data_IF_800852164297
#
_entry.id   IF_800852164297
#
_cell.length_a   1.000
_cell.length_b   1.000
_cell.length_c   1.000
_cell.angle_alpha   90.00
_cell.angle_beta   90.00
_cell.angle_gamma   90.00
#
_symmetry.space_group_name_H-M   'P 1'
#
loop_
_entity.id
_entity.type
_entity.pdbx_description
1 polymer ?
#
# COMPACT_ATOMS: atom_id res chain seq x y z
N UNK A 1 -8.24 26.12 -23.82
CA UNK A 1 -7.41 24.47 -24.12
C UNK A 1 -7.33 24.03 -22.82
N UNK A 2 -7.60 23.05 -22.79
CA UNK A 2 -7.86 21.77 -21.24
C UNK A 2 -6.79 21.37 -20.54
N UNK A 3 -6.28 21.99 -19.45
CA UNK A 3 -5.42 20.73 -18.88
C UNK A 3 -5.68 20.70 -17.28
N UNK A 4 -6.90 19.70 -17.16
CA UNK A 4 -7.36 18.86 -16.26
C UNK A 4 -6.31 18.34 -15.55
N UNK A 5 -5.48 18.80 -14.37
CA UNK A 5 -5.19 17.85 -13.62
C UNK A 5 -6.03 17.47 -12.49
N UNK A 6 -6.80 16.58 -12.71
CA UNK A 6 -7.89 15.78 -11.74
C UNK A 6 -6.96 15.36 -10.42
N UNK A 7 -6.33 15.83 -9.60
CA UNK A 7 -5.75 15.60 -8.62
C UNK A 7 -7.24 15.61 -7.11
N UNK A 8 -8.23 14.66 -7.81
CA UNK A 8 -9.38 14.41 -6.39
C UNK A 8 -9.42 13.71 -5.46
N UNK A 9 -8.43 14.24 -4.64
CA UNK A 9 -8.07 13.83 -3.23
C UNK A 9 -9.38 14.50 -2.74
N UNK A 10 -10.39 13.85 -2.07
CA UNK A 10 -11.92 14.12 -1.48
C UNK A 10 -10.86 14.42 -0.33
N UNK A 11 -11.69 15.35 0.59
CA UNK A 11 -11.35 15.67 2.29
C UNK A 11 -11.78 14.07 3.01
N UNK A 12 -13.01 13.37 1.95
CA UNK A 12 -13.30 12.18 2.38
C UNK A 12 -12.13 11.15 2.31
N UNK A 13 -11.63 11.19 1.39
CA UNK A 13 -10.17 9.99 1.14
C UNK A 13 -9.14 10.26 2.22
N UNK A 14 -9.14 11.26 2.27
CA UNK A 14 -7.46 11.48 3.28
C UNK A 14 -8.18 11.16 4.92
N UNK A 15 -9.23 11.78 5.13
CA UNK A 15 -10.01 11.13 6.34
C UNK A 15 -10.22 9.49 6.48
N UNK A 16 -10.28 8.83 5.55
CA UNK A 16 -10.37 7.23 5.25
C UNK A 16 -9.28 6.86 6.14
N UNK A 17 -8.24 7.28 5.26
CA UNK A 17 -6.75 7.02 5.03
C UNK A 17 -6.15 7.61 6.90
N UNK A 18 -6.65 8.27 7.48
CA UNK A 18 -6.01 9.08 8.71
C UNK A 18 -6.95 7.91 9.83
N UNK A 19 -8.39 7.36 9.49
CA UNK A 19 -8.85 6.73 10.68
C UNK A 19 -8.25 5.03 10.85
N UNK A 20 -7.66 4.48 9.62
CA UNK A 20 -7.05 3.41 9.71
C UNK A 20 -5.56 3.71 9.61
N UNK A 21 -4.61 4.84 9.73
CA UNK A 21 -3.62 4.83 10.07
C UNK A 21 -2.76 4.35 11.04
N UNK A 22 -2.08 2.62 10.71
CA UNK A 22 -1.61 1.99 11.65
C UNK A 22 -2.43 1.14 12.72
N UNK A 23 -3.47 0.97 12.22
CA UNK A 23 -4.53 0.07 12.32
C UNK A 23 -4.19 -1.08 12.00
N UNK A 24 -4.55 -2.35 12.87
CA UNK A 24 -5.09 -3.54 12.02
C UNK A 24 -5.80 -3.56 10.94
N UNK A 25 -6.88 -2.48 10.81
CA UNK A 25 -8.04 -2.47 9.39
C UNK A 25 -6.98 -1.79 8.49
N UNK A 26 -5.90 -1.26 8.51
CA UNK A 26 -5.04 -0.56 7.99
C UNK A 26 -4.72 -1.79 6.64
N UNK A 27 -4.63 -0.99 4.97
CA UNK A 27 -4.53 -1.69 4.08
C UNK A 27 -2.85 -1.42 4.01
N UNK A 28 -2.50 -3.04 3.51
CA UNK A 28 -1.11 -3.03 3.14
C UNK A 28 -0.50 -2.84 1.72
N UNK A 29 0.72 -1.89 1.31
CA UNK A 29 1.08 -1.69 0.19
C UNK A 29 2.30 -2.62 0.02
N UNK A 30 2.39 -2.73 -1.59
CA UNK A 30 3.99 -3.44 -1.67
C UNK A 30 4.38 -1.88 -2.80
N UNK A 31 5.76 -1.25 -2.30
CA UNK A 31 6.23 -0.34 -2.88
C UNK A 31 7.52 -0.74 -3.30
N UNK A 32 7.91 0.11 -4.63
CA UNK A 32 9.08 0.21 -4.84
C UNK A 32 10.06 1.01 -3.57
N UNK A 33 10.96 0.23 -3.62
CA UNK A 33 12.54 1.10 -2.46
C UNK A 33 13.71 0.83 -3.32
N UNK A 34 14.13 2.20 -3.34
CA UNK A 34 15.37 2.86 -3.94
C UNK A 34 16.43 1.67 -3.16
N UNK A 35 16.76 1.74 -1.99
CA UNK A 35 17.72 1.07 -1.12
C UNK A 35 17.53 -0.53 -0.88
N UNK A 36 16.61 -1.01 -0.59
CA UNK A 36 16.33 -2.53 -0.48
C UNK A 36 15.32 -3.52 -1.45
N UNK A 37 15.00 -2.45 -3.11
CA UNK A 37 13.97 -3.24 -3.42
C UNK A 37 12.61 -2.58 -3.44
N UNK A 38 12.16 -3.85 -2.42
CA UNK A 38 10.82 -3.57 -2.18
C UNK A 38 10.49 -3.74 -0.94
N UNK A 39 9.23 -2.43 -0.85
CA UNK A 39 8.87 -2.71 0.94
C UNK A 39 7.30 -2.43 0.82
N UNK A 40 7.02 -3.38 2.10
CA UNK A 40 5.40 -3.16 2.45
C UNK A 40 5.24 -1.97 3.88
N UNK A 41 4.66 -1.45 3.23
CA UNK A 41 3.75 0.00 4.10
C UNK A 41 2.42 -0.44 4.34
N UNK A 42 2.28 -0.23 5.58
CA UNK A 42 0.77 0.28 6.42
C UNK A 42 0.36 1.31 6.06
N UNK A 43 -1.13 1.00 5.63
CA UNK A 43 -1.27 2.37 5.21
C UNK A 43 -1.68 3.74 6.23
N UNK A 44 -1.28 4.85 6.00
CA UNK A 44 -0.80 6.10 6.76
C UNK A 44 0.16 6.24 7.57
N UNK A 45 1.33 5.13 7.45
CA UNK A 45 2.49 4.68 8.18
C UNK A 45 3.57 5.71 7.47
N UNK A 46 4.50 5.98 7.89
CA UNK A 46 5.80 6.74 6.41
C UNK A 46 6.46 5.54 7.12
N UNK A 47 7.00 4.68 7.74
CA UNK A 47 7.85 3.36 7.68
C UNK A 47 7.37 2.11 7.30
N UNK A 48 8.09 1.47 6.51
CA UNK A 48 8.00 0.34 6.04
C UNK A 48 7.93 -0.69 7.37
N UNK A 49 6.83 -1.79 7.22
CA UNK A 49 6.69 -2.94 8.29
C UNK A 49 7.62 -4.03 8.09
N UNK A 50 8.04 -3.72 6.81
CA UNK A 50 8.75 -4.83 6.18
C UNK A 50 9.38 -4.52 4.69
N UNK A 51 10.99 -4.80 4.38
CA UNK A 51 11.58 -4.75 3.38
C UNK A 51 12.10 -6.22 2.54
N UNK A 52 12.62 -5.89 1.47
CA UNK A 52 12.55 -7.52 0.95
C UNK A 52 13.51 -7.43 -0.54
N UNK A 53 14.66 -7.41 -0.43
CA UNK A 53 15.08 -7.58 -2.10
C UNK A 53 14.57 -7.55 -3.07
N UNK A 54 13.50 -9.23 -3.20
CA UNK A 54 12.50 -9.25 -3.97
C UNK A 54 11.05 -8.71 -3.82
N UNK A 55 10.32 -8.62 -4.97
CA UNK A 55 9.10 -8.07 -5.24
C UNK A 55 8.04 -9.12 -4.28
N UNK A 56 8.88 -10.49 -4.76
CA UNK A 56 7.94 -11.87 -4.51
C UNK A 56 7.80 -11.88 -2.98
N UNK A 57 8.68 -11.88 -2.34
CA UNK A 57 9.12 -11.95 -1.05
C UNK A 57 8.20 -10.57 -0.15
N UNK A 58 8.11 -9.30 -0.61
CA UNK A 58 7.48 -8.25 -0.43
C UNK A 58 5.88 -8.64 -0.47
N UNK A 59 5.57 -9.30 -1.48
CA UNK A 59 4.01 -9.63 -1.71
C UNK A 59 3.47 -10.69 -0.92
N UNK A 60 4.36 -11.62 -0.65
CA UNK A 60 3.86 -13.01 -0.28
C UNK A 60 3.66 -12.49 1.31
N UNK A 61 4.80 -11.45 2.04
CA UNK A 61 4.22 -11.32 3.10
C UNK A 61 3.51 -9.95 3.38
N UNK A 62 3.00 -9.04 2.48
CA UNK A 62 1.60 -8.09 2.10
C UNK A 62 0.14 -8.91 2.60
N UNK A 63 0.49 -10.24 1.87
CA UNK A 63 -0.81 -10.56 1.73
C UNK A 63 -0.87 -11.40 3.18
N UNK A 64 0.48 -12.43 3.74
CA UNK A 64 -0.13 -12.75 5.20
C UNK A 64 -0.62 -11.86 6.30
N UNK A 65 0.47 -10.48 6.34
CA UNK A 65 -0.18 -9.60 6.92
C UNK A 65 -1.40 -9.35 6.31
N UNK A 66 -1.75 -8.76 5.17
CA UNK A 66 -3.26 -8.19 5.07
C UNK A 66 -4.68 -10.05 5.19
N UNK A 67 -4.03 -10.74 5.45
CA UNK A 67 -5.20 -11.68 5.92
C UNK A 67 -5.22 -11.66 7.32
N UNK A 68 -4.11 -11.92 8.00
CA UNK A 68 -4.07 -11.84 9.26
C UNK A 68 -4.51 -10.83 10.55
N UNK A 69 -4.93 -9.38 8.85
CA UNK A 69 -5.60 -8.28 9.62
C UNK A 69 -6.84 -8.45 8.65
N UNK A 70 -7.26 -9.15 8.08
CA UNK A 70 -8.98 -9.66 7.84
C UNK A 70 -9.21 -7.70 6.21
N UNK A 71 -8.07 -7.76 5.54
CA UNK A 71 -7.88 -6.24 5.47
C UNK A 71 -7.20 -6.35 3.55
N UNK A 72 -6.79 -5.40 3.11
CA UNK A 72 -6.17 -5.56 1.73
C UNK A 72 -4.96 -5.37 1.79
N UNK A 73 -4.38 -5.94 0.85
CA UNK A 73 -2.97 -5.66 0.09
C UNK A 73 -2.77 -5.30 -1.73
N UNK A 74 -2.29 -4.34 -1.42
CA UNK A 74 -2.42 -3.28 -2.58
C UNK A 74 -0.48 -3.25 -3.24
N UNK A 75 -0.94 -4.02 -4.42
CA UNK A 75 0.22 -4.30 -5.07
C UNK A 75 0.68 -3.35 -6.26
N UNK A 76 2.17 -2.40 -6.00
CA UNK A 76 2.64 -1.42 -6.68
C UNK A 76 3.61 -2.28 -7.68
N UNK A 77 3.39 -1.71 -9.04
CA UNK A 77 4.46 -1.84 -9.67
C UNK A 77 5.82 -1.29 -9.87
N UNK A 78 6.99 -1.40 -10.51
CA UNK A 78 8.30 -1.00 -10.29
C UNK A 78 7.87 0.62 -10.46
N UNK A 79 6.97 0.89 -11.01
CA UNK A 79 6.81 2.70 -11.52
C UNK A 79 5.89 3.19 -10.13
N UNK A 80 5.74 1.82 -9.49
CA UNK A 80 4.92 2.67 -8.08
C UNK A 80 3.27 2.93 -8.39
N UNK A 81 3.04 2.29 -9.41
CA UNK A 81 1.30 2.41 -10.15
C UNK A 81 0.62 1.23 -9.29
N UNK A 82 -0.32 1.28 -8.59
CA UNK A 82 -1.25 -0.08 -8.81
C UNK A 82 -1.16 -1.17 -10.08
N UNK A 83 -0.46 -1.79 -9.37
CA UNK A 83 -0.67 -3.31 -10.86
C UNK A 83 -1.87 -4.27 -10.44
N UNK A 84 -1.81 -4.41 -9.08
CA UNK A 84 -3.12 -5.60 -8.19
C UNK A 84 -3.25 -5.33 -6.98
N UNK A 85 -4.48 -5.83 -6.50
CA UNK A 85 -5.11 -5.60 -5.22
C UNK A 85 -5.52 -7.17 -5.32
N UNK A 86 -5.33 -7.46 -3.36
CA UNK A 86 -5.77 -9.13 -3.10
C UNK A 86 -6.52 -8.53 -1.83
N UNK A 87 -8.18 -9.21 -2.32
CA UNK A 87 -8.77 -8.78 -0.90
C UNK A 87 -9.08 -9.81 0.14
N UNK A 88 -8.76 -9.65 1.46
CA UNK A 88 -9.28 -10.41 2.29
C UNK A 88 -10.29 -10.23 3.26
N UNK A 89 -10.32 -9.04 3.07
CA UNK A 89 -11.99 -8.52 3.85
C UNK A 89 -13.19 -8.79 3.47
#
# INVERSE_FOLDING_TARGET
>A
MANRKNNIHSDEQEQYFKDRAGTDEARFHVVPHDEEGWAVKKEGQNEPEFTAETRSDAVEKAKSMAEEAGTMAILHNENGKIEDLVNYE
#
